data_IF_915717490984
#
_entry.id   IF_915717490984
#
_cell.length_a   1.000
_cell.length_b   1.000
_cell.length_c   1.000
_cell.angle_alpha   90.00
_cell.angle_beta   90.00
_cell.angle_gamma   90.00
#
_symmetry.space_group_name_H-M   'P 1'
#
loop_
_entity.id
_entity.type
_entity.pdbx_description
1 polymer ?
#
# COMPACT_ATOMS: atom_id res chain seq x y z
N UNK A 1 -12.49 20.23 -8.91
CA UNK A 1 -11.59 20.43 -9.57
C UNK A 1 -10.03 19.07 -9.57
N UNK A 2 -9.73 18.89 -10.86
CA UNK A 2 -8.43 17.98 -11.43
C UNK A 2 -7.33 18.36 -10.19
N UNK A 3 -7.34 19.45 -10.12
CA UNK A 3 -5.74 20.34 -9.70
C UNK A 3 -5.61 20.17 -8.00
N UNK A 4 -6.92 20.44 -7.33
CA UNK A 4 -7.18 19.81 -5.83
C UNK A 4 -7.03 18.57 -5.47
N UNK A 5 -7.61 17.78 -6.26
CA UNK A 5 -7.18 15.69 -6.35
C UNK A 5 -6.13 15.68 -5.93
N UNK A 6 -4.95 16.97 -7.01
CA UNK A 6 -3.75 16.26 -6.99
C UNK A 6 -2.53 16.81 -6.10
N UNK A 7 -3.14 17.79 -5.37
CA UNK A 7 -2.23 18.45 -4.46
C UNK A 7 -3.01 17.44 -3.43
N UNK A 8 -4.18 17.18 -2.77
CA UNK A 8 -4.23 16.23 -1.93
C UNK A 8 -3.95 14.85 -1.91
N UNK A 9 -3.56 14.40 -3.41
CA UNK A 9 -2.60 13.32 -3.28
C UNK A 9 -1.76 13.42 -2.56
N UNK A 10 -0.76 14.53 -3.26
CA UNK A 10 0.52 14.85 -3.17
C UNK A 10 0.90 14.98 -1.45
N UNK A 11 -0.15 15.45 -1.06
CA UNK A 11 -0.10 15.80 0.34
C UNK A 11 -0.24 14.40 1.38
N UNK A 12 -1.12 13.91 0.95
CA UNK A 12 -1.20 12.70 1.48
C UNK A 12 -0.05 12.03 1.41
N UNK A 13 0.55 11.44 0.34
CA UNK A 13 1.70 10.89 0.21
C UNK A 13 2.43 10.96 1.23
N UNK A 14 3.07 13.23 0.99
CA UNK A 14 4.20 13.24 2.16
C UNK A 14 4.11 12.75 3.52
N UNK A 15 2.66 12.83 3.83
CA UNK A 15 2.12 12.40 5.55
C UNK A 15 2.85 10.57 5.60
N UNK A 16 2.76 9.64 4.54
CA UNK A 16 3.03 8.23 5.05
C UNK A 16 4.26 8.17 5.04
N UNK A 17 5.11 9.30 4.00
CA UNK A 17 6.87 9.30 4.08
C UNK A 17 7.21 9.33 5.68
N UNK A 18 6.84 10.26 5.88
CA UNK A 18 6.59 11.41 7.38
C UNK A 18 6.43 10.28 8.91
N UNK A 19 5.38 9.32 8.42
CA UNK A 19 5.07 8.72 9.19
C UNK A 19 6.07 7.12 9.30
N UNK A 20 6.30 7.00 8.39
CA UNK A 20 7.21 5.59 8.25
C UNK A 20 8.67 6.31 8.87
N UNK A 21 9.04 7.53 8.36
CA UNK A 21 9.93 8.35 9.46
C UNK A 21 10.13 8.18 10.85
N UNK A 22 9.16 8.69 11.26
CA UNK A 22 8.85 9.03 12.93
C UNK A 22 8.69 7.16 13.40
N UNK A 23 8.01 6.62 13.01
CA UNK A 23 8.33 4.99 13.58
C UNK A 23 9.59 4.24 13.21
N UNK A 24 10.24 4.73 12.23
CA UNK A 24 11.55 4.17 12.66
C UNK A 24 12.82 5.06 13.04
N UNK A 25 12.03 6.40 13.66
CA UNK A 25 12.96 6.94 14.90
C UNK A 25 12.50 6.65 16.45
N UNK A 26 11.23 6.52 16.06
CA UNK A 26 10.56 5.77 17.60
C UNK A 26 10.60 4.67 18.12
N UNK A 27 10.84 3.63 17.09
CA UNK A 27 11.50 2.04 17.13
C UNK A 27 12.76 1.99 17.15
N UNK A 28 13.49 2.91 16.62
CA UNK A 28 14.45 2.69 16.32
C UNK A 28 15.13 1.28 15.25
N UNK A 29 13.82 0.77 14.39
CA UNK A 29 13.55 -0.20 13.85
C UNK A 29 13.65 -0.21 12.25
N UNK A 30 14.51 0.77 11.64
CA UNK A 30 14.21 1.04 10.28
C UNK A 30 14.07 -0.49 9.22
N UNK A 31 14.60 -1.69 9.74
CA UNK A 31 14.72 -2.92 8.62
C UNK A 31 13.37 -3.66 9.07
N UNK A 32 13.14 -2.84 10.37
CA UNK A 32 11.37 -4.25 10.83
C UNK A 32 10.29 -3.33 10.01
N UNK A 33 10.36 -2.20 9.88
CA UNK A 33 8.97 -1.63 9.06
C UNK A 33 9.35 -2.00 8.19
N UNK A 34 10.94 -2.02 7.31
CA UNK A 34 11.12 -2.20 5.65
C UNK A 34 10.97 -3.68 5.57
N UNK A 35 11.22 -4.53 6.31
CA UNK A 35 10.36 -5.97 6.21
C UNK A 35 8.87 -6.68 6.28
N UNK A 36 8.50 -5.90 7.68
CA UNK A 36 6.51 -5.53 7.53
C UNK A 36 5.83 -5.03 6.53
N UNK A 37 6.02 -3.98 5.19
CA UNK A 37 6.20 -3.46 4.33
C UNK A 37 6.49 -4.55 3.21
N UNK A 38 7.46 -5.19 3.03
CA UNK A 38 7.57 -6.36 1.89
C UNK A 38 6.42 -7.33 2.17
N UNK A 39 6.20 -7.99 3.64
CA UNK A 39 5.31 -8.59 3.82
C UNK A 39 3.82 -7.89 3.26
N UNK A 40 3.35 -6.96 3.68
CA UNK A 40 1.81 -6.46 3.31
C UNK A 40 2.40 -6.77 1.68
N UNK A 41 3.32 -6.27 0.75
CA UNK A 41 3.35 -6.06 -0.34
C UNK A 41 2.95 -7.54 -1.14
N UNK A 42 3.53 -8.95 -0.69
CA UNK A 42 3.56 -10.21 -0.41
C UNK A 42 2.36 -10.77 -0.31
N UNK A 43 1.29 -10.07 0.68
CA UNK A 43 0.26 -10.60 1.45
C UNK A 43 -1.13 -10.31 0.42
N UNK A 44 -0.91 -9.51 -1.03
CA UNK A 44 -1.97 -9.09 -1.87
C UNK A 44 -2.15 -10.72 -2.12
N UNK A 45 -3.73 -11.14 -2.09
CA UNK A 45 -3.92 -12.10 -3.04
C UNK A 45 -3.73 -12.30 -3.98
N UNK A 46 -2.75 -13.08 -4.52
CA UNK A 46 -2.45 -13.34 -5.76
C UNK A 46 -2.99 -14.92 -6.38
N UNK A 47 -3.41 -15.41 -5.45
CA UNK A 47 -4.56 -16.01 -5.58
C UNK A 47 -5.78 -15.59 -6.68
N UNK A 48 -5.76 -16.56 -8.08
CA UNK A 48 -7.45 -16.61 -8.71
C UNK A 48 -8.24 -16.96 -7.56
N UNK A 49 -9.21 -16.31 -7.83
CA UNK A 49 -10.47 -16.83 -6.57
C UNK A 49 -10.83 -18.36 -7.05
N UNK A 50 -10.40 -19.18 -5.75
CA UNK A 50 -10.78 -20.66 -5.94
C UNK A 50 -12.69 -20.44 -5.86
N UNK A 51 -12.58 -21.01 -7.23
CA UNK A 51 -14.73 -20.94 -7.19
C UNK A 51 -15.01 -20.15 -8.13
N UNK A 52 -16.11 -20.57 -8.53
CA UNK A 52 -16.97 -20.01 -9.25
C UNK A 52 -16.86 -18.10 -9.60
N UNK A 53 -17.80 -17.47 -10.02
CA UNK A 53 -18.14 -16.39 -9.66
C UNK A 53 -19.37 -15.93 -8.74
N UNK A 54 -20.19 -17.18 -8.97
CA UNK A 54 -21.29 -17.03 -8.44
C UNK A 54 -21.19 -17.06 -6.32
N UNK A 55 -19.89 -17.49 -6.37
CA UNK A 55 -19.37 -17.84 -4.85
C UNK A 55 -19.10 -15.59 -3.96
N UNK A 56 -18.76 -15.08 -5.33
CA UNK A 56 -18.25 -13.42 -5.13
C UNK A 56 -19.00 -12.87 -3.60
N UNK A 57 -20.55 -13.06 -3.43
CA UNK A 57 -21.40 -12.47 -2.28
C UNK A 57 -20.20 -13.19 -1.20
N UNK A 58 -20.24 -14.17 -1.09
CA UNK A 58 -19.56 -14.69 0.11
C UNK A 58 -18.40 -14.27 0.90
N UNK A 59 -17.33 -13.17 -0.23
CA UNK A 59 -15.97 -12.87 0.13
C UNK A 59 -16.73 -11.51 0.71
N UNK A 60 -15.94 -11.26 1.94
CA UNK A 60 -15.73 -9.79 2.67
C UNK A 60 -15.43 -8.62 1.58
N UNK A 61 -14.36 -8.95 0.39
CA UNK A 61 -13.65 -8.29 -0.25
C UNK A 61 -14.19 -9.32 -1.65
N UNK A 62 -14.60 -8.77 -2.85
CA UNK A 62 -14.68 -9.41 -4.25
C UNK A 62 -13.42 -10.10 -4.69
N UNK A 63 -13.13 -11.00 -4.98
CA UNK A 63 -11.58 -11.37 -5.36
C UNK A 63 -11.73 -11.89 -6.58
N UNK A 64 -12.93 -11.48 -7.44
CA UNK A 64 -12.61 -11.46 -8.94
C UNK A 64 -12.83 -10.18 -9.40
N UNK A 65 -13.20 -9.16 -8.76
CA UNK A 65 -12.72 -7.96 -8.90
C UNK A 65 -11.11 -7.69 -9.58
N UNK A 66 -10.86 -7.29 -10.81
CA UNK A 66 -9.65 -7.05 -10.71
C UNK A 66 -8.95 -5.95 -10.25
N UNK A 67 -7.88 -6.03 -8.98
CA UNK A 67 -7.34 -5.07 -8.59
C UNK A 67 -6.37 -4.45 -9.04
N UNK A 68 -7.26 -3.24 -9.87
CA UNK A 68 -6.65 -2.29 -10.11
C UNK A 68 -5.57 -1.83 -9.78
N UNK A 69 -4.37 -2.05 -11.07
CA UNK A 69 -2.85 -1.55 -10.41
C UNK A 69 -2.76 -0.30 -10.48
N UNK A 70 -3.85 0.71 -10.68
CA UNK A 70 -3.64 2.07 -10.98
C UNK A 70 -3.12 3.06 -9.66
N UNK A 71 -2.20 2.77 -9.54
CA UNK A 71 -0.79 3.67 -8.96
C UNK A 71 -0.51 4.74 -9.17
N UNK A 72 -2.20 5.66 -9.69
CA UNK A 72 -2.59 7.08 -9.94
C UNK A 72 -3.21 7.51 -9.28
N UNK A 73 -4.21 6.29 -9.24
CA UNK A 73 -5.62 6.69 -7.86
C UNK A 73 -5.07 6.48 -6.41
N UNK A 74 -3.87 5.64 -6.21
CA UNK A 74 -3.62 5.48 -4.64
C UNK A 74 -3.00 6.69 -3.84
N UNK A 75 -4.22 6.49 -2.65
CA UNK A 75 -4.06 7.51 -1.51
C UNK A 75 -2.72 7.62 -0.94
N UNK A 76 -1.95 6.06 -1.32
CA UNK A 76 -0.71 5.74 -0.55
C UNK A 76 0.54 5.27 -1.57
N UNK A 77 1.69 6.22 -1.40
CA UNK A 77 3.07 5.83 -2.17
C UNK A 77 3.28 4.79 -2.14
N UNK A 78 3.85 4.63 -3.61
CA UNK A 78 4.23 2.91 -3.62
C UNK A 78 4.69 2.67 -2.34
N UNK A 79 4.87 1.19 -2.20
CA UNK A 79 5.19 0.36 -1.07
C UNK A 79 6.66 0.15 -1.42
N UNK A 80 7.09 -0.20 -2.76
CA UNK A 80 8.98 -0.04 -3.15
C UNK A 80 9.58 1.54 -2.57
N UNK A 81 8.64 2.09 -2.96
CA UNK A 81 9.81 3.58 -2.49
C UNK A 81 9.33 3.76 -0.97
N UNK A 82 8.94 3.49 -0.07
CA UNK A 82 8.48 3.21 1.17
C UNK A 82 9.46 2.49 1.72
N UNK A 83 9.90 1.04 1.50
CA UNK A 83 10.92 0.21 1.84
C UNK A 83 12.31 0.73 1.34
N UNK A 84 12.42 1.52 -0.01
CA UNK A 84 13.70 1.98 -0.38
C UNK A 84 14.19 2.62 0.60
N UNK A 85 13.10 3.78 1.18
CA UNK A 85 13.51 5.01 1.83
C UNK A 85 13.90 4.36 3.59
N UNK A 86 13.62 3.71 4.10
CA UNK A 86 13.10 2.73 5.66
C UNK A 86 14.93 2.07 4.90
N UNK A 87 15.29 1.58 4.38
CA UNK A 87 16.49 0.52 4.09
C UNK A 87 17.60 1.58 3.97
N UNK A 88 17.47 3.09 3.71
CA UNK A 88 18.72 4.13 3.80
C UNK A 88 18.58 4.90 4.49
N UNK A 89 17.53 5.16 5.60
CA UNK A 89 17.85 5.54 6.55
C UNK A 89 19.00 4.55 7.79
#
# INVERSE_FOLDING_TARGET
PIFARLTYLAISRKREYLADSNGAYLTRNPEGLAMALEKIKQDHPQGKPKGSKTVAPLYISNPFKSVSVSSVWSTHPPLDERIRRLRSM
#
